data_IF_401721882310
#
_entry.id   IF_401721882310
#
_cell.length_a   1.000
_cell.length_b   1.000
_cell.length_c   1.000
_cell.angle_alpha   90.00
_cell.angle_beta   90.00
_cell.angle_gamma   90.00
#
_symmetry.space_group_name_H-M   'P 1'
#
loop_
_entity.id
_entity.type
_entity.pdbx_description
1 polymer ?
#
# COMPACT_ATOMS: atom_id res chain seq x y z
N UNK A 1 12.48 -21.93 5.44
CA UNK A 1 12.35 -21.88 3.99
C UNK A 1 11.00 -22.37 3.97
N UNK A 2 10.70 -23.19 4.05
CA UNK A 2 9.46 -23.83 3.80
C UNK A 2 8.12 -23.15 4.20
N UNK A 3 8.20 -23.09 5.36
CA UNK A 3 7.26 -22.16 5.97
C UNK A 3 7.61 -20.30 5.30
N UNK A 4 8.53 -19.84 5.01
CA UNK A 4 8.34 -18.85 4.60
C UNK A 4 7.68 -18.77 3.07
N UNK A 5 8.12 -19.91 2.47
CA UNK A 5 7.52 -19.92 0.76
C UNK A 5 5.98 -19.87 1.28
N UNK A 6 5.31 -20.89 2.24
CA UNK A 6 4.20 -20.91 2.51
C UNK A 6 3.35 -19.30 3.14
N UNK A 7 3.74 -18.99 3.45
CA UNK A 7 3.36 -17.68 3.91
C UNK A 7 3.38 -16.75 3.07
N UNK A 8 4.63 -16.59 2.19
CA UNK A 8 4.61 -15.86 0.65
C UNK A 8 3.23 -15.92 -0.17
N UNK A 9 3.11 -17.72 -0.53
CA UNK A 9 2.20 -17.81 -0.88
C UNK A 9 0.69 -17.46 -0.37
N UNK A 10 0.32 -17.57 1.05
CA UNK A 10 -0.67 -17.02 1.54
C UNK A 10 -0.89 -15.68 1.29
N UNK A 11 0.29 -15.06 1.63
CA UNK A 11 0.38 -13.50 1.27
C UNK A 11 0.49 -13.10 -0.09
N UNK A 12 0.53 -13.79 -1.14
CA UNK A 12 0.24 -13.37 -2.23
C UNK A 12 -1.56 -13.57 -2.91
N UNK A 13 -2.50 -14.64 -2.36
CA UNK A 13 -3.49 -14.58 -2.33
C UNK A 13 -4.16 -13.58 -1.64
N UNK A 14 -3.62 -12.87 -0.69
CA UNK A 14 -4.25 -11.60 0.24
C UNK A 14 -3.83 -10.57 -0.86
N UNK A 15 -3.15 -10.51 -1.28
CA UNK A 15 -2.61 -9.74 -2.16
C UNK A 15 -3.24 -9.12 -3.48
N UNK A 16 -3.51 -10.37 -4.38
CA UNK A 16 -4.44 -10.63 -5.17
C UNK A 16 -6.15 -9.93 -4.60
N UNK A 17 -6.48 -10.53 -3.38
CA UNK A 17 -8.23 -9.97 -3.00
C UNK A 17 -7.97 -8.59 -2.86
N UNK A 18 -6.91 -8.14 -2.38
CA UNK A 18 -6.67 -6.16 -1.72
C UNK A 18 -7.11 -5.68 -3.17
N UNK A 19 -6.19 -5.99 -3.90
CA UNK A 19 -6.22 -5.30 -5.54
C UNK A 19 -7.24 -5.66 -6.35
N UNK A 20 -8.21 -6.65 -6.29
CA UNK A 20 -9.09 -6.99 -7.01
C UNK A 20 -10.22 -5.62 -5.89
N UNK A 21 -10.29 -5.90 -4.91
CA UNK A 21 -11.43 -5.12 -4.02
C UNK A 21 -11.08 -3.45 -4.36
N UNK A 22 -9.74 -3.24 -4.25
CA UNK A 22 -9.11 -2.31 -4.54
C UNK A 22 -9.95 -1.36 -6.11
N UNK A 23 -9.62 -1.80 -7.07
CA UNK A 23 -10.24 -1.66 -8.61
C UNK A 23 -11.23 -1.77 -8.32
N UNK A 24 -11.86 -2.04 -7.76
CA UNK A 24 -13.58 -2.35 -7.76
C UNK A 24 -13.88 -1.05 -7.00
N UNK A 25 -13.12 -0.66 -6.17
CA UNK A 25 -13.83 0.80 -5.54
C UNK A 25 -13.59 2.59 -6.07
N UNK A 26 -12.03 2.04 -6.62
CA UNK A 26 -11.23 3.00 -7.33
C UNK A 26 -12.39 3.37 -8.56
N UNK A 27 -12.99 2.02 -9.23
CA UNK A 27 -14.09 2.06 -10.28
C UNK A 27 -15.32 3.15 -9.99
N UNK A 28 -15.32 3.15 -8.74
CA UNK A 28 -16.63 3.36 -7.80
C UNK A 28 -16.46 4.70 -7.47
N UNK A 29 -15.25 4.92 -8.05
CA UNK A 29 -15.14 6.67 -7.28
C UNK A 29 -15.38 7.31 -6.32
N UNK A 30 -14.59 6.26 -5.35
CA UNK A 30 -13.70 6.89 -3.58
C UNK A 30 -13.23 7.52 -3.53
N UNK A 31 -13.50 8.90 -2.78
CA UNK A 31 -12.61 10.15 -2.52
C UNK A 31 -10.74 9.70 -1.70
N UNK A 32 -10.13 10.76 -2.12
CA UNK A 32 -9.26 10.02 -1.25
C UNK A 32 -9.09 10.71 0.03
N UNK A 33 -8.59 9.79 1.04
CA UNK A 33 -8.95 9.91 2.51
C UNK A 33 -7.69 9.61 2.78
N UNK A 34 -6.80 9.77 4.00
CA UNK A 34 -5.71 10.11 4.95
C UNK A 34 -5.47 8.08 4.98
N UNK A 35 -6.17 7.65 4.97
CA UNK A 35 -6.50 6.00 5.22
C UNK A 35 -6.09 5.11 4.38
N UNK A 36 -6.12 6.03 2.98
CA UNK A 36 -5.06 5.39 1.60
C UNK A 36 -3.39 5.07 1.49
N UNK A 37 -2.68 5.17 3.45
CA UNK A 37 -1.11 5.42 3.77
C UNK A 37 -1.34 3.86 4.14
N UNK A 38 -2.52 3.23 4.56
CA UNK A 38 -2.80 1.52 5.02
C UNK A 38 -2.14 0.93 3.77
N UNK A 39 -2.10 1.28 2.45
CA UNK A 39 -2.14 -0.06 1.41
C UNK A 39 -0.30 0.16 1.56
N UNK A 40 0.47 1.68 2.07
CA UNK A 40 1.81 0.94 1.88
C UNK A 40 2.77 -0.16 2.57
N UNK A 41 2.39 -0.35 3.55
CA UNK A 41 2.51 -1.11 4.71
C UNK A 41 2.57 -2.68 4.26
N UNK A 42 1.60 -3.01 4.19
CA UNK A 42 1.65 -4.18 3.31
C UNK A 42 2.45 -4.93 1.81
N UNK A 43 1.96 -3.32 1.31
CA UNK A 43 2.86 -3.59 0.09
C UNK A 43 4.30 -3.56 0.19
N UNK A 44 4.70 -2.80 0.86
CA UNK A 44 6.31 -2.65 1.49
C UNK A 44 6.70 -4.40 2.35
N UNK A 45 6.16 -4.42 3.04
CA UNK A 45 6.52 -5.56 4.01
C UNK A 45 6.43 -7.18 3.26
N UNK A 46 5.44 -7.14 1.97
CA UNK A 46 5.29 -8.15 1.06
C UNK A 46 6.90 -8.16 -0.13
N UNK A 47 6.74 -6.69 -0.18
CA UNK A 47 8.13 -6.82 -0.82
C UNK A 47 9.48 -6.68 -0.66
N UNK A 48 9.31 -6.60 0.78
CA UNK A 48 10.94 -6.92 1.71
C UNK A 48 10.44 -8.42 1.23
N UNK A 49 9.83 -8.91 2.10
CA UNK A 49 9.23 -10.65 1.92
C UNK A 49 10.13 -11.21 0.68
N UNK A 50 9.71 -10.82 -0.33
CA UNK A 50 9.84 -11.55 -1.69
C UNK A 50 11.24 -11.18 -2.27
N UNK A 51 12.00 -10.15 -2.00
CA UNK A 51 13.12 -9.89 -2.05
C UNK A 51 14.37 -10.62 -1.34
N UNK A 52 13.53 -10.51 -0.04
CA UNK A 52 14.49 -11.74 1.01
C UNK A 52 14.65 -13.30 0.97
N UNK A 53 13.12 -13.99 0.14
CA UNK A 53 13.42 -14.77 -0.30
C UNK A 53 14.33 -15.02 -2.01
N UNK A 54 14.22 -14.03 -2.71
CA UNK A 54 15.43 -13.69 -3.68
C UNK A 54 16.85 -14.32 -3.22
N UNK A 55 17.38 -13.63 -2.25
CA UNK A 55 18.40 -13.75 -1.53
C UNK A 55 18.63 -15.11 -1.41
N UNK A 56 17.61 -15.72 -0.63
CA UNK A 56 17.93 -17.06 0.17
C UNK A 56 17.59 -18.32 -1.56
N UNK A 57 16.89 -18.47 -2.12
CA UNK A 57 16.69 -19.19 -2.79
C UNK A 57 17.62 -19.19 -4.09
N UNK A 58 17.99 -17.71 -3.87
CA UNK A 58 18.98 -17.33 -5.54
C UNK A 58 18.32 -17.65 -6.98
N UNK A 59 16.91 -17.55 -6.36
CA UNK A 59 16.03 -17.63 -8.01
C UNK A 59 15.92 -16.06 -8.59
N UNK A 60 16.00 -15.49 -9.45
CA UNK A 60 15.58 -14.28 -10.36
C UNK A 60 14.53 -13.74 -10.28
N UNK A 61 13.15 -14.38 -10.31
CA UNK A 61 11.74 -14.54 -10.33
C UNK A 61 11.40 -13.85 -9.29
N UNK A 62 11.91 -13.70 -7.86
CA UNK A 62 11.62 -13.85 -6.63
C UNK A 62 12.57 -12.04 -6.35
N UNK A 63 13.43 -11.58 -7.12
CA UNK A 63 14.41 -10.88 -7.22
C UNK A 63 13.74 -9.53 -8.42
N UNK A 64 13.51 -10.05 -9.49
CA UNK A 64 12.45 -9.39 -10.50
C UNK A 64 10.97 -8.44 -9.75
N UNK A 65 10.11 -9.74 -9.06
CA UNK A 65 9.16 -9.68 -8.70
C UNK A 65 9.44 -8.33 -7.38
N UNK A 66 10.12 -8.69 -6.52
CA UNK A 66 10.19 -8.17 -5.59
C UNK A 66 10.51 -6.37 -5.96
N UNK A 67 10.90 -6.09 -7.13
CA UNK A 67 11.85 -5.16 -7.57
C UNK A 67 10.58 -4.23 -8.01
N UNK A 68 9.45 -5.09 -9.13
CA UNK A 68 8.38 -4.60 -8.92
C UNK A 68 7.49 -4.36 -8.02
N UNK A 69 7.38 -4.52 -7.02
CA UNK A 69 6.45 -4.38 -5.79
C UNK A 69 6.97 -3.43 -5.32
N UNK A 70 8.61 -2.34 -5.00
CA UNK A 70 8.92 -1.95 -4.77
C UNK A 70 8.17 -0.55 -5.46
N UNK A 71 8.56 -0.58 -7.23
CA UNK A 71 7.85 -0.03 -8.07
C UNK A 71 6.88 0.72 -7.68
N UNK A 72 6.29 -0.46 -7.68
CA UNK A 72 4.59 -0.33 -7.03
C UNK A 72 4.36 0.95 -5.81
N UNK A 73 5.15 0.70 -4.87
CA UNK A 73 5.55 1.08 -3.50
C UNK A 73 5.69 2.60 -3.70
N UNK A 74 6.55 2.83 -4.87
CA UNK A 74 7.38 4.15 -4.82
C UNK A 74 6.32 4.94 -5.75
N UNK A 75 5.36 4.10 -6.47
CA UNK A 75 4.35 5.13 -7.08
C UNK A 75 3.05 5.32 -5.73
N UNK A 76 2.44 4.24 -5.03
CA UNK A 76 1.86 4.61 -4.21
C UNK A 76 2.04 6.08 -3.56
N UNK A 77 3.50 5.68 -2.38
CA UNK A 77 3.99 6.88 -1.81
C UNK A 77 3.60 8.31 -2.85
N UNK A 78 4.37 8.63 -4.05
CA UNK A 78 3.94 9.72 -4.69
C UNK A 78 2.73 9.82 -4.82
N UNK A 79 2.04 9.03 -5.27
CA UNK A 79 0.06 9.45 -5.27
C UNK A 79 -0.05 9.92 -3.86
N UNK A 80 0.09 8.95 -2.75
CA UNK A 80 -1.01 9.47 -1.70
C UNK A 80 0.04 10.42 -0.88
N UNK A 81 1.28 10.73 -1.11
CA UNK A 81 2.15 11.62 -0.68
C UNK A 81 1.90 13.68 -1.20
N UNK A 82 1.53 13.03 -2.55
CA UNK A 82 1.26 14.17 -3.25
C UNK A 82 -0.41 14.73 -2.83
N UNK A 83 -1.17 14.21 -2.79
CA UNK A 83 -2.77 14.04 -2.26
C UNK A 83 -2.28 15.25 -0.67
N UNK A 84 -1.93 13.91 -0.25
CA UNK A 84 -1.57 14.20 1.32
C UNK A 84 -1.51 15.69 1.56
N UNK A 85 -0.24 16.15 0.65
CA UNK A 85 0.39 17.38 0.86
C UNK A 85 -0.62 18.67 0.09
N UNK A 86 -0.99 18.30 -0.42
CA UNK A 86 -1.94 19.50 -1.13
C UNK A 86 -2.94 19.44 -0.36
N UNK A 87 -3.59 18.57 0.28
CA UNK A 87 -4.79 18.52 1.07
C UNK A 87 -4.14 18.97 2.53
N UNK A 88 -3.55 18.65 2.80
CA UNK A 88 -2.79 19.65 3.87
C UNK A 88 -2.78 21.21 3.84
N UNK A 89 -2.33 21.56 2.30
CA UNK A 89 -1.84 23.00 2.03
C UNK A 89 -3.71 23.92 1.73
N UNK A 90 -4.63 23.10 1.76
CA UNK A 90 -5.63 22.95 1.66
C UNK A 90 -6.76 23.72 2.60
N UNK A 91 -6.29 22.90 3.89
CA UNK A 91 -6.94 22.80 5.02
C UNK A 91 -7.69 21.91 5.32
N UNK A 92 -8.28 21.12 4.27
CA UNK A 92 -9.23 20.18 4.00
C UNK A 92 -9.15 19.08 4.89
N UNK A 93 -8.11 18.68 4.47
CA UNK A 93 -7.15 17.40 5.37
C UNK A 93 -7.54 17.02 6.82
N UNK A 94 -7.58 18.06 7.49
CA UNK A 94 -7.29 17.61 9.19
C UNK A 94 -8.88 18.43 9.52
N UNK A 95 -10.23 18.03 8.82
CA UNK A 95 -11.20 18.68 9.14
C UNK A 95 -12.11 17.85 9.88
N UNK A 96 -11.81 17.75 11.40
CA UNK A 96 -12.76 16.86 12.44
C UNK A 96 -14.22 17.79 12.69
N UNK A 97 -14.72 16.66 12.03
CA UNK A 97 -16.33 18.02 11.63
C UNK A 97 -16.93 17.72 13.44
N UNK A 98 -16.40 16.51 14.31
CA UNK A 98 -16.33 16.50 15.60
C UNK A 98 -15.61 17.45 16.89
N UNK A 99 -15.31 18.30 16.20
CA UNK A 99 -14.29 19.19 16.98
C UNK A 99 -14.67 20.69 16.29
N UNK A 100 -15.40 20.56 14.82
CA UNK A 100 -15.50 22.05 14.83
C UNK A 100 -17.18 22.68 15.33
N UNK A 101 -17.73 22.27 16.44
CA UNK A 101 -18.81 22.42 17.01
C UNK A 101 -18.31 23.33 18.75
N UNK A 102 -16.68 22.81 18.76
CA UNK A 102 -16.43 23.29 20.30
C UNK A 102 -16.37 24.78 20.15
N UNK A 103 -16.46 25.22 20.92
CA UNK A 103 -16.65 26.83 21.43
C UNK A 103 -15.17 26.73 21.95
N UNK A 104 -14.27 27.74 21.65
CA UNK A 104 -13.21 28.02 22.00
C UNK A 104 -12.97 28.64 23.67
#
# INVERSE_FOLDING_TARGET
>A
LISGVILWGVGLWWIVMALMITVRYFRAGIPFNLGWWGFTFPLGVYSLATLRLGSVLHLAFFDIAGCVLVVMLVLMWLIVGTRTVKGAYRGELFVSPCIAGLKK
#
